data_IF_353626834684
#
_entry.id   IF_353626834684
#
_cell.length_a   1.000
_cell.length_b   1.000
_cell.length_c   1.000
_cell.angle_alpha   90.00
_cell.angle_beta   90.00
_cell.angle_gamma   90.00
#
_symmetry.space_group_name_H-M   'P 1'
#
loop_
_entity.id
_entity.type
_entity.pdbx_description
1 polymer ?
#
# COMPACT_ATOMS: atom_id res chain seq x y z
N UNK A 1 -24.40 1.70 26.35
CA UNK A 1 -22.93 2.04 25.99
C UNK A 1 -22.72 0.78 24.72
N UNK A 2 -23.87 0.21 24.43
CA UNK A 2 -23.78 -1.31 23.86
C UNK A 2 -24.62 -0.81 22.43
N UNK A 3 -25.73 -0.35 22.08
CA UNK A 3 -26.46 0.24 20.82
C UNK A 3 -25.16 0.95 19.85
N UNK A 4 -24.39 1.74 20.12
CA UNK A 4 -23.83 2.41 18.62
C UNK A 4 -23.00 1.40 18.28
N UNK A 5 -22.49 0.29 18.52
CA UNK A 5 -21.16 -0.16 18.13
C UNK A 5 -21.81 -1.42 17.34
N UNK A 6 -23.38 -2.20 17.47
CA UNK A 6 -24.21 -2.74 16.75
C UNK A 6 -24.91 -2.16 15.47
N UNK A 7 -25.25 -1.42 15.72
CA UNK A 7 -25.55 -0.49 14.76
C UNK A 7 -24.69 -0.06 13.09
N UNK A 8 -23.36 0.34 13.74
CA UNK A 8 -22.30 0.48 13.16
C UNK A 8 -21.24 -0.70 12.46
N UNK A 9 -21.76 -1.79 12.94
CA UNK A 9 -21.46 -3.05 12.15
C UNK A 9 -22.65 -3.78 11.50
N UNK A 10 -23.16 -3.75 11.89
CA UNK A 10 -24.55 -4.03 11.12
C UNK A 10 -24.95 -2.79 9.43
N UNK A 11 -24.36 -2.30 9.93
CA UNK A 11 -24.22 -0.95 8.84
C UNK A 11 -23.56 -1.51 8.17
N UNK A 12 -21.92 -1.96 8.22
CA UNK A 12 -21.14 -2.90 7.28
C UNK A 12 -21.70 -4.20 6.94
N UNK A 13 -21.94 -4.94 7.31
CA UNK A 13 -22.79 -6.16 7.45
C UNK A 13 -23.66 -5.34 6.34
N UNK A 14 -24.70 -5.12 5.80
CA UNK A 14 -25.93 -5.01 5.08
C UNK A 14 -25.51 -4.18 3.59
N UNK A 15 -24.23 -3.59 3.39
CA UNK A 15 -23.06 -2.91 2.52
C UNK A 15 -22.67 -3.84 1.35
N UNK A 16 -22.52 -5.06 1.99
CA UNK A 16 -21.81 -6.02 0.71
C UNK A 16 -22.49 -6.39 0.01
N UNK A 17 -24.29 -6.72 0.19
CA UNK A 17 -25.31 -7.42 -0.82
C UNK A 17 -25.62 -6.16 -1.97
N UNK A 18 -25.72 -5.28 -2.22
CA UNK A 18 -26.63 -4.71 -2.26
C UNK A 18 -25.78 -3.52 -3.44
N UNK A 19 -25.49 -3.72 -5.02
CA UNK A 19 -25.67 -3.23 -5.56
C UNK A 19 -24.71 -3.24 -6.98
N UNK A 20 -25.27 -3.77 -7.62
CA UNK A 20 -24.92 -3.27 -9.72
C UNK A 20 -25.17 -2.19 -9.48
N UNK A 21 -24.35 -1.17 -10.40
CA UNK A 21 -24.40 -0.31 -11.34
C UNK A 21 -25.22 1.29 -11.06
N UNK A 22 -24.16 2.07 -10.21
CA UNK A 22 -23.72 3.73 -11.04
C UNK A 22 -22.61 3.75 -9.57
N UNK A 23 -21.33 4.16 -10.44
CA UNK A 23 -20.17 4.24 -9.39
C UNK A 23 -20.15 5.87 -9.01
N UNK A 24 -20.84 7.11 -10.21
CA UNK A 24 -20.98 8.27 -9.50
C UNK A 24 -22.44 8.68 -8.33
N UNK A 25 -22.98 8.09 -8.03
CA UNK A 25 -23.70 7.89 -6.75
C UNK A 25 -23.53 7.61 -5.51
N UNK A 26 -22.14 6.26 -5.34
CA UNK A 26 -21.22 6.17 -4.61
C UNK A 26 -20.85 7.05 -3.66
N UNK A 27 -21.46 6.84 -2.26
CA UNK A 27 -20.85 7.64 -0.92
C UNK A 27 -19.38 7.55 -0.74
N UNK A 28 -19.00 6.16 -1.23
CA UNK A 28 -17.77 5.63 -0.62
C UNK A 28 -16.51 5.52 -1.54
N UNK A 29 -15.49 5.60 -0.66
CA UNK A 29 -14.21 5.14 -1.67
C UNK A 29 -14.13 3.63 -1.07
N UNK A 30 -13.89 2.67 -1.91
CA UNK A 30 -13.19 1.31 -1.98
C UNK A 30 -11.83 0.97 -1.91
N UNK A 31 -10.93 0.74 -0.79
CA UNK A 31 -9.64 0.39 -0.93
C UNK A 31 -9.33 -1.21 -0.67
N UNK A 32 -8.66 -1.53 -1.64
CA UNK A 32 -7.83 -2.83 -1.86
C UNK A 32 -6.03 -2.69 -1.63
N UNK A 33 -5.92 -3.29 -0.58
CA UNK A 33 -4.54 -3.76 0.03
C UNK A 33 -4.35 -5.95 -0.53
N UNK A 34 -3.08 -5.73 -0.71
CA UNK A 34 -2.47 -6.70 -1.08
C UNK A 34 -1.20 -7.51 -1.03
N UNK A 35 -0.41 -8.56 -0.42
CA UNK A 35 0.57 -8.97 -0.64
C UNK A 35 0.52 -10.33 -1.69
N UNK A 36 1.32 -9.79 -2.96
CA UNK A 36 0.67 -10.34 -4.19
C UNK A 36 2.35 -11.25 -4.14
N UNK A 37 3.25 -11.68 -3.44
CA UNK A 37 4.41 -12.11 -3.21
C UNK A 37 5.14 -12.49 -4.55
N UNK A 38 5.17 -11.46 -5.74
CA UNK A 38 5.58 -11.72 -7.10
C UNK A 38 4.56 -11.61 -8.19
N UNK A 39 4.74 -10.65 -9.23
CA UNK A 39 4.27 -11.28 -10.69
C UNK A 39 5.10 -12.24 -11.42
N UNK A 40 4.53 -13.35 -11.54
CA UNK A 40 5.39 -14.02 -12.15
C UNK A 40 5.44 -13.74 -13.79
N UNK A 41 6.53 -13.44 -14.11
CA UNK A 41 7.27 -13.10 -15.46
C UNK A 41 7.10 -14.33 -16.77
N UNK A 42 6.69 -15.25 -16.35
CA UNK A 42 6.53 -16.09 -17.44
C UNK A 42 5.18 -16.18 -18.61
N UNK A 43 4.66 -14.75 -18.03
CA UNK A 43 3.22 -14.86 -18.77
C UNK A 43 3.28 -13.80 -18.70
N UNK A 44 4.15 -12.50 -19.43
CA UNK A 44 3.69 -11.32 -20.09
C UNK A 44 2.59 -10.88 -19.49
N UNK A 45 2.98 -10.27 -18.32
CA UNK A 45 2.31 -9.17 -17.38
C UNK A 45 0.52 -9.32 -17.28
N UNK A 46 0.44 -10.30 -17.48
CA UNK A 46 -0.96 -10.46 -17.74
C UNK A 46 -2.04 -10.58 -15.86
N UNK A 47 -0.54 -11.32 -15.33
CA UNK A 47 -1.23 -11.32 -13.51
C UNK A 47 -1.32 -9.85 -12.88
N UNK A 48 -0.81 -8.73 -13.73
CA UNK A 48 -0.72 -7.37 -12.66
C UNK A 48 -1.65 -6.87 -13.91
N UNK A 49 -2.45 -7.19 -14.84
CA UNK A 49 -3.09 -6.30 -16.09
C UNK A 49 -4.58 -7.20 -15.55
N UNK A 50 -4.69 -8.54 -15.18
CA UNK A 50 -6.11 -8.82 -14.13
C UNK A 50 -6.19 -8.72 -12.94
N UNK A 51 -4.55 -8.07 -12.37
CA UNK A 51 -5.22 -7.47 -10.60
C UNK A 51 -6.00 -6.24 -11.65
N UNK A 52 -5.23 -5.19 -12.66
CA UNK A 52 -6.25 -4.03 -12.68
C UNK A 52 -7.78 -4.41 -12.89
N UNK A 53 -7.62 -4.90 -13.61
CA UNK A 53 -9.11 -5.39 -14.07
C UNK A 53 -10.44 -5.87 -13.36
N UNK A 54 -9.47 -7.01 -12.52
CA UNK A 54 -10.53 -7.25 -10.99
C UNK A 54 -10.82 -6.37 -10.07
N UNK A 55 -9.62 -5.08 -9.88
CA UNK A 55 -9.99 -3.91 -8.98
C UNK A 55 -10.82 -3.52 -9.78
N UNK A 56 -10.90 -3.16 -11.47
CA UNK A 56 -12.29 -2.12 -12.00
C UNK A 56 -13.30 -2.72 -11.97
N UNK A 57 -13.40 -4.14 -11.96
CA UNK A 57 -14.71 -4.91 -11.89
C UNK A 57 -15.27 -4.88 -10.57
N UNK A 58 -14.78 -4.58 -9.42
CA UNK A 58 -15.00 -4.54 -8.24
C UNK A 58 -15.03 -3.04 -7.75
N UNK A 59 -15.00 -2.04 -9.17
CA UNK A 59 -14.77 -0.51 -8.46
C UNK A 59 -14.15 -0.07 -7.11
N UNK A 60 -13.32 -0.65 -7.19
CA UNK A 60 -12.12 -0.16 -6.42
C UNK A 60 -11.65 0.74 -6.74
N UNK A 61 -11.70 2.15 -5.62
CA UNK A 61 -10.72 3.78 -5.97
C UNK A 61 -9.62 3.67 -5.61
N UNK A 62 -8.57 2.99 -5.23
CA UNK A 62 -7.43 2.50 -4.63
C UNK A 62 -7.02 1.31 -4.88
N UNK A 63 -5.99 0.72 -5.47
CA UNK A 63 -5.42 -0.80 -4.85
C UNK A 63 -3.83 -0.33 -4.39
N UNK A 64 -3.08 -0.94 -3.35
CA UNK A 64 -2.38 -1.11 -3.34
C UNK A 64 -1.58 -3.01 -3.46
N UNK A 65 -0.30 -3.38 -3.85
CA UNK A 65 0.60 -4.03 -3.94
C UNK A 65 1.43 -4.29 -3.58
N UNK A 66 1.55 -4.94 -2.74
CA UNK A 66 3.52 -5.08 -2.10
C UNK A 66 4.06 -6.64 -2.95
N UNK A 67 5.30 -6.43 -2.29
CA UNK A 67 6.15 -7.56 -2.79
C UNK A 67 6.14 -8.20 -4.36
N UNK A 68 6.20 -6.81 -5.18
CA UNK A 68 6.35 -6.96 -6.78
C UNK A 68 7.21 -8.51 -6.93
N UNK A 69 8.51 -8.49 -6.53
CA UNK A 69 9.42 -9.47 -6.97
C UNK A 69 9.93 -9.65 -8.50
N UNK A 70 10.07 -8.22 -8.81
CA UNK A 70 10.00 -7.63 -10.48
C UNK A 70 11.72 -7.93 -11.05
N UNK A 71 11.43 -9.02 -11.91
CA UNK A 71 12.75 -8.40 -12.42
C UNK A 71 12.98 -7.21 -13.27
N UNK A 72 14.18 -7.16 -13.76
CA UNK A 72 14.15 -5.89 -15.38
C UNK A 72 13.28 -6.15 -15.82
N UNK A 73 13.10 -7.07 -16.77
CA UNK A 73 11.93 -7.55 -17.81
C UNK A 73 10.65 -7.10 -16.78
N UNK A 74 10.44 -7.39 -15.61
CA UNK A 74 9.23 -7.53 -15.43
C UNK A 74 8.90 -5.69 -14.64
N UNK A 75 9.90 -4.56 -13.94
CA UNK A 75 10.04 -3.37 -14.05
C UNK A 75 9.22 -2.65 -15.69
N UNK A 76 10.22 -3.05 -16.71
CA UNK A 76 9.96 -2.74 -17.59
C UNK A 76 8.85 -2.65 -18.37
N UNK A 77 7.85 -4.10 -18.66
CA UNK A 77 6.34 -4.05 -18.73
C UNK A 77 5.79 -3.93 -17.61
N UNK A 78 5.70 -3.72 -16.30
CA UNK A 78 4.91 -2.71 -15.25
C UNK A 78 4.61 -1.44 -15.69
N UNK A 79 5.63 -0.60 -16.66
CA UNK A 79 5.58 0.78 -17.11
C UNK A 79 4.81 0.82 -18.18
N UNK A 80 4.76 -0.35 -19.01
CA UNK A 80 4.53 -0.88 -20.06
C UNK A 80 2.70 -0.77 -20.29
N UNK A 81 2.79 -1.83 -19.26
CA UNK A 81 0.98 -2.11 -18.97
C UNK A 81 0.78 -0.57 -17.49
N UNK A 82 1.33 0.02 -17.34
CA UNK A 82 1.04 1.12 -16.70
C UNK A 82 1.01 2.17 -17.70
N UNK A 83 1.06 2.29 -18.82
CA UNK A 83 1.11 3.13 -20.02
C UNK A 83 -0.56 2.89 -21.08
N UNK A 84 -0.29 1.48 -20.91
CA UNK A 84 -1.28 1.16 -21.55
C UNK A 84 -2.93 1.10 -20.52
N UNK A 85 -2.60 0.59 -19.62
CA UNK A 85 -3.77 1.02 -18.73
C UNK A 85 -4.16 2.87 -18.29
N UNK A 86 -3.10 3.30 -18.27
CA UNK A 86 -3.08 4.74 -18.53
C UNK A 86 -3.89 5.16 -19.48
N UNK A 87 -3.63 4.58 -20.74
CA UNK A 87 -4.38 4.54 -22.26
C UNK A 87 -5.79 4.63 -22.19
N UNK A 88 -6.06 3.33 -21.79
CA UNK A 88 -7.22 2.61 -21.70
C UNK A 88 -8.24 3.23 -20.47
N UNK A 89 -8.13 3.27 -19.41
CA UNK A 89 -8.36 3.75 -18.33
C UNK A 89 -8.16 4.83 -17.91
N UNK A 90 -7.36 5.80 -18.15
CA UNK A 90 -6.90 7.03 -17.68
C UNK A 90 -6.11 7.08 -15.98
N UNK A 91 -6.11 5.85 -15.33
CA UNK A 91 -5.77 5.61 -14.25
C UNK A 91 -4.18 5.50 -13.67
N UNK A 92 -4.43 6.37 -13.14
CA UNK A 92 -2.30 6.69 -11.85
C UNK A 92 -1.80 5.51 -11.36
N UNK A 93 -0.64 5.32 -11.74
CA UNK A 93 -0.24 4.33 -11.49
C UNK A 93 1.22 5.20 -10.45
N UNK A 94 1.42 4.98 -8.94
CA UNK A 94 2.18 5.46 -8.34
C UNK A 94 3.34 4.27 -7.83
N UNK A 95 4.11 3.72 -8.52
CA UNK A 95 5.31 2.63 -8.10
C UNK A 95 6.19 3.45 -7.20
N UNK A 96 6.46 2.83 -5.63
CA UNK A 96 7.20 3.04 -5.03
C UNK A 96 8.82 1.94 -5.22
N UNK A 97 8.96 2.11 -6.44
CA UNK A 97 10.18 1.05 -7.00
C UNK A 97 11.40 2.60 -7.31
N UNK A 98 12.88 1.61 -7.38
CA UNK A 98 14.18 2.26 -7.71
C UNK A 98 13.99 2.59 -9.54
N UNK A 99 14.22 3.74 -9.92
CA UNK A 99 15.06 4.05 -11.45
C UNK A 99 16.06 3.46 -11.68
N UNK A 100 17.13 3.23 -10.48
CA UNK A 100 18.81 3.87 -10.22
C UNK A 100 18.91 2.41 -10.69
N UNK A 101 19.97 1.91 -11.17
CA UNK A 101 21.09 1.42 -11.64
C UNK A 101 20.13 -0.81 -10.97
N UNK A 102 20.11 -1.01 -12.45
CA UNK A 102 19.33 -2.25 -12.69
C UNK A 102 21.04 -3.06 -11.81
N UNK A 103 20.58 -4.08 -10.37
CA UNK A 103 21.75 -4.52 -10.64
C UNK A 103 22.05 -5.34 -11.78
N UNK A 104 23.04 -5.45 -12.53
CA UNK A 104 23.52 -6.28 -13.73
C UNK A 104 23.21 -7.92 -13.13
N UNK A 105 22.93 -8.26 -12.55
CA UNK A 105 22.21 -9.54 -11.96
C UNK A 105 20.76 -9.91 -12.55
N UNK A 106 20.83 -10.51 -13.42
CA UNK A 106 19.79 -11.53 -14.45
C UNK A 106 18.72 -11.66 -13.22
N UNK A 107 19.19 -12.03 -11.97
CA UNK A 107 18.10 -12.73 -11.12
C UNK A 107 17.79 -11.70 -10.10
N UNK A 108 18.07 -10.44 -10.01
CA UNK A 108 17.71 -9.24 -8.69
C UNK A 108 16.06 -8.93 -9.11
N UNK A 109 15.52 -9.78 -8.33
CA UNK A 109 13.91 -9.26 -7.99
C UNK A 109 13.71 -7.83 -7.11
N UNK A 110 13.55 -7.06 -7.66
CA UNK A 110 12.84 -5.34 -7.27
C UNK A 110 11.36 -5.75 -6.37
N UNK A 111 12.09 -5.87 -4.83
CA UNK A 111 10.62 -5.73 -4.35
C UNK A 111 10.31 -4.21 -4.11
N UNK A 112 9.30 -4.02 -3.60
CA UNK A 112 8.47 -2.77 -3.46
C UNK A 112 6.59 -2.64 -2.93
N UNK A 113 6.26 -1.66 -3.40
CA UNK A 113 5.09 -1.38 -3.17
C UNK A 113 4.67 -0.34 -4.70
N UNK A 114 3.33 -0.88 -5.08
CA UNK A 114 2.97 -0.10 -6.66
C UNK A 114 1.21 0.05 -6.30
N UNK A 115 0.75 1.59 -6.53
CA UNK A 115 -0.71 1.51 -6.22
C UNK A 115 -0.90 2.00 -7.77
N UNK A 116 -2.57 1.45 -7.80
CA UNK A 116 -3.28 1.66 -9.05
C UNK A 116 -4.79 2.67 -8.19
N UNK A 117 -4.84 3.84 -8.99
CA UNK A 117 -6.13 4.54 -8.96
C UNK A 117 -6.74 4.66 -10.26
N UNK A 118 -7.85 4.45 -10.35
CA UNK A 118 -8.57 4.56 -11.92
C UNK A 118 -8.63 6.54 -11.67
N UNK A 119 -8.96 6.65 -13.09
CA UNK A 119 -9.20 8.18 -13.65
C UNK A 119 -10.60 8.80 -12.74
N UNK A 120 -11.54 8.48 -12.45
CA UNK A 120 -12.37 8.66 -12.11
C UNK A 120 -12.58 9.20 -10.66
N UNK A 121 -11.34 8.97 -9.84
CA UNK A 121 -10.77 8.92 -8.63
C UNK A 121 -10.01 10.69 -8.66
N UNK A 122 -9.54 10.76 -9.44
CA UNK A 122 -8.77 11.78 -10.16
C UNK A 122 -9.24 13.32 -9.78
N UNK A 123 -10.22 13.45 -9.89
CA UNK A 123 -11.09 14.67 -9.58
C UNK A 123 -11.01 15.27 -8.24
N UNK A 124 -10.74 14.06 -7.23
CA UNK A 124 -10.66 14.40 -5.84
C UNK A 124 -9.17 13.81 -4.99
N UNK A 125 -8.33 13.32 -5.90
CA UNK A 125 -6.60 13.35 -5.65
C UNK A 125 -6.26 14.54 -5.86
N UNK A 126 -5.90 14.80 -4.75
CA UNK A 126 -4.86 15.99 -4.47
C UNK A 126 -3.53 15.90 -3.97
N UNK A 127 -2.82 14.87 -4.10
CA UNK A 127 -1.32 14.67 -4.20
C UNK A 127 -0.93 12.89 -3.82
N UNK A 128 0.18 12.86 -3.53
CA UNK A 128 1.00 11.64 -3.17
C UNK A 128 2.13 12.05 -2.42
N UNK A 129 2.38 11.41 -1.99
CA UNK A 129 3.96 11.13 -1.35
C UNK A 129 4.43 9.50 -0.91
N UNK A 130 5.76 9.70 -1.35
CA UNK A 130 6.87 8.05 -1.59
C UNK A 130 7.73 8.35 -0.59
N UNK A 131 7.71 7.19 0.61
CA UNK A 131 8.61 7.35 1.35
C UNK A 131 9.94 6.85 0.77
N UNK A 132 11.07 7.71 1.07
CA UNK A 132 12.38 7.39 0.79
C UNK A 132 13.09 6.34 0.80
N UNK A 133 12.52 5.38 1.55
CA UNK A 133 12.85 3.87 1.28
C UNK A 133 12.00 3.01 0.82
N UNK A 134 10.91 4.08 0.13
CA UNK A 134 9.96 3.18 0.02
C UNK A 134 9.07 1.97 0.16
N UNK A 135 8.98 2.10 1.71
CA UNK A 135 7.94 1.52 2.56
C UNK A 135 6.54 1.62 2.47
N UNK A 136 6.08 3.05 1.97
CA UNK A 136 4.90 3.36 2.08
C UNK A 136 4.82 4.30 0.69
N UNK A 137 3.34 4.18 0.27
CA UNK A 137 3.18 5.26 -0.34
C UNK A 137 1.89 5.95 0.22
N UNK A 138 1.61 7.47 0.30
CA UNK A 138 0.56 8.39 0.77
C UNK A 138 -0.62 8.95 -0.27
N UNK A 139 -1.51 8.77 -0.60
CA UNK A 139 -2.74 9.45 -1.73
C UNK A 139 -3.12 9.78 -0.85
N UNK A 140 -3.34 11.43 -1.27
CA UNK A 140 -4.41 12.06 -0.63
C UNK A 140 -5.68 12.79 -1.63
N UNK A 141 -6.53 12.75 -0.68
CA UNK A 141 -8.01 13.05 -1.21
C UNK A 141 -8.68 14.34 -0.57
N UNK A 142 -9.13 15.20 -1.67
CA UNK A 142 -10.50 16.08 -1.29
C UNK A 142 -11.41 15.14 -0.98
N UNK A 143 -12.48 15.51 0.68
CA UNK A 143 -13.93 15.71 0.43
C UNK A 143 -15.02 16.51 0.74
N UNK A 144 -16.22 16.09 1.06
CA UNK A 144 -16.79 17.13 1.11
C UNK A 144 -16.87 17.96 2.91
N UNK A 145 -16.02 17.56 3.76
CA UNK A 145 -15.36 16.94 4.95
C UNK A 145 -14.24 17.58 5.63
N UNK A 146 -13.49 16.56 5.54
CA UNK A 146 -12.02 16.67 5.63
C UNK A 146 -11.45 15.97 4.35
N UNK A 147 -9.96 16.47 4.43
CA UNK A 147 -9.42 15.44 3.12
C UNK A 147 -8.95 14.20 4.27
N UNK A 148 -8.62 13.41 3.40
CA UNK A 148 -8.23 11.87 3.82
C UNK A 148 -6.96 11.48 3.19
N UNK A 149 -6.33 11.05 4.17
CA UNK A 149 -4.56 10.71 3.86
C UNK A 149 -4.99 8.71 4.01
N UNK A 150 -4.58 8.15 2.78
CA UNK A 150 -4.93 6.59 2.33
C UNK A 150 -3.18 6.37 2.26
N UNK A 151 -2.70 5.39 3.44
CA UNK A 151 -1.35 4.90 3.56
C UNK A 151 -1.34 3.40 3.47
N UNK A 152 -0.73 3.30 2.26
CA UNK A 152 -0.33 1.85 1.96
C UNK A 152 0.60 1.40 2.28
N UNK A 153 1.55 0.94 3.67
CA UNK A 153 2.87 0.65 3.90
C UNK A 153 3.16 -0.97 4.04
N UNK A 154 4.19 -0.78 4.08
CA UNK A 154 4.90 -2.55 4.01
C UNK A 154 6.07 -1.79 4.54
N UNK A 155 6.09 -3.11 5.96
CA UNK A 155 7.39 -3.81 6.46
C UNK A 155 8.03 -4.76 6.53
N UNK A 156 8.93 -4.72 6.25
CA UNK A 156 9.82 -6.06 5.91
C UNK A 156 9.86 -7.20 7.41
N UNK A 157 9.92 -8.37 6.52
CA UNK A 157 10.71 -9.22 8.08
C UNK A 157 11.44 -8.66 8.57
N UNK A 158 11.89 -9.45 9.73
CA UNK A 158 13.37 -9.45 10.51
C UNK A 158 14.12 -10.07 9.96
N UNK A 159 15.16 -9.52 9.89
CA UNK A 159 16.56 -10.00 8.92
C UNK A 159 17.62 -9.01 9.45
N UNK A 160 18.71 -9.69 9.10
CA UNK A 160 20.04 -8.93 9.24
C UNK A 160 20.34 -9.04 7.45
N UNK A 161 21.60 -8.16 6.77
CA UNK A 161 22.25 -8.27 5.83
C UNK A 161 22.94 -9.62 5.66
N UNK A 162 23.82 -10.17 6.74
CA UNK A 162 24.27 -11.34 6.89
C UNK A 162 23.73 -12.95 7.14
N UNK A 163 22.24 -12.32 7.32
CA UNK A 163 21.69 -13.93 7.19
C UNK A 163 21.03 -14.73 5.96
N UNK A 164 21.36 -15.73 5.49
CA UNK A 164 21.04 -16.42 4.74
C UNK A 164 19.00 -15.93 4.51
N UNK A 165 18.22 -15.65 5.24
CA UNK A 165 16.94 -15.38 5.26
C UNK A 165 16.64 -14.35 5.08
N UNK A 166 17.59 -13.13 4.60
CA UNK A 166 17.50 -11.76 4.45
C UNK A 166 16.59 -11.85 3.33
N UNK A 167 15.80 -11.28 3.03
CA UNK A 167 14.66 -11.00 1.86
C UNK A 167 15.44 -9.73 0.98
N UNK A 168 15.42 -9.62 -0.02
CA UNK A 168 15.76 -8.95 -1.28
C UNK A 168 14.98 -7.48 -1.16
N UNK A 169 14.08 -7.08 -0.35
CA UNK A 169 13.62 -5.84 0.09
C UNK A 169 14.10 -5.34 1.21
N UNK A 170 14.33 -6.13 2.05
CA UNK A 170 14.77 -5.82 3.73
C UNK A 170 16.62 -5.55 3.09
N UNK A 171 17.22 -5.91 2.47
CA UNK A 171 18.48 -5.57 1.71
C UNK A 171 18.71 -4.18 1.20
N UNK A 172 17.83 -4.15 0.14
CA UNK A 172 17.02 -3.19 -0.40
C UNK A 172 16.93 -1.66 0.60
N UNK A 173 16.26 -2.27 1.47
CA UNK A 173 15.32 -0.32 2.10
C UNK A 173 16.96 -0.51 3.51
N UNK A 174 17.79 -1.66 3.38
CA UNK A 174 18.78 -1.02 4.64
C UNK A 174 19.49 -0.54 3.90
N UNK A 175 20.19 -0.63 2.53
CA UNK A 175 20.94 -0.14 2.15
C UNK A 175 20.64 1.68 1.90
N UNK A 176 19.14 1.47 1.28
CA UNK A 176 18.74 2.94 1.18
C UNK A 176 18.87 4.08 2.57
N UNK A 177 18.49 3.44 4.03
CA UNK A 177 18.54 4.15 4.86
C UNK A 177 19.59 4.12 5.09
N UNK A 178 21.27 3.09 5.53
CA UNK A 178 22.96 3.17 5.53
C UNK A 178 23.28 4.51 4.62
N UNK A 179 22.80 4.52 3.50
CA UNK A 179 22.92 5.69 2.50
C UNK A 179 22.65 6.81 3.14
N UNK A 180 22.03 6.87 3.67
CA UNK A 180 21.32 8.46 4.43
C UNK A 180 21.96 8.61 5.97
N UNK A 181 21.54 7.45 6.40
CA UNK A 181 22.72 7.11 7.85
C UNK A 181 23.10 5.95 7.87
N UNK A 182 24.86 6.05 8.55
CA UNK A 182 25.56 4.89 8.53
C UNK A 182 25.25 3.87 9.30
N UNK A 183 24.94 4.19 11.19
CA UNK A 183 24.59 3.98 12.17
C UNK A 183 23.33 3.58 12.22
N UNK A 184 22.28 3.81 10.90
CA UNK A 184 20.66 2.96 11.00
C UNK A 184 21.22 1.17 10.71
N UNK A 185 21.16 0.43 11.72
CA UNK A 185 20.86 -0.87 11.49
C UNK A 185 19.50 -2.01 11.43
N UNK A 186 18.63 -1.11 11.99
CA UNK A 186 17.42 -1.71 12.22
C UNK A 186 16.44 -1.24 11.16
N UNK A 187 16.14 -1.75 10.40
CA UNK A 187 15.24 -1.42 9.54
C UNK A 187 13.63 -1.41 9.65
N UNK A 188 13.35 -1.68 10.43
CA UNK A 188 11.92 -2.59 11.30
C UNK A 188 11.86 -1.20 12.56
N UNK A 189 12.80 -0.78 13.02
CA UNK A 189 12.93 0.39 14.12
C UNK A 189 12.56 1.70 13.13
N UNK A 190 13.12 2.12 12.21
CA UNK A 190 13.23 2.95 11.00
C UNK A 190 12.00 3.18 10.60
N UNK A 191 11.58 2.39 10.41
CA UNK A 191 9.82 2.12 9.85
C UNK A 191 9.31 2.62 10.66
N UNK A 192 9.33 2.36 11.77
CA UNK A 192 8.42 2.23 12.62
C UNK A 192 8.34 4.18 12.86
N UNK A 193 9.19 4.33 13.12
CA UNK A 193 9.51 6.03 13.37
C UNK A 193 9.37 6.86 12.57
N UNK A 194 9.71 6.66 11.14
CA UNK A 194 9.41 7.48 10.42
C UNK A 194 8.01 7.21 9.46
N UNK A 195 6.86 5.78 9.64
CA UNK A 195 5.69 5.65 9.81
C UNK A 195 4.93 6.96 10.83
N UNK A 196 5.42 6.46 11.74
CA UNK A 196 4.90 7.49 13.26
C UNK A 196 4.95 9.00 12.80
N UNK A 197 6.08 9.75 12.28
CA UNK A 197 6.54 10.84 11.68
C UNK A 197 5.32 11.15 10.83
N UNK A 198 5.33 10.21 10.01
CA UNK A 198 4.34 10.40 8.28
C UNK A 198 2.42 10.38 8.95
N UNK A 199 2.16 9.74 9.80
CA UNK A 199 0.95 9.75 10.39
C UNK A 199 0.60 11.02 11.13
N UNK A 200 1.60 11.35 12.20
CA UNK A 200 1.41 12.67 12.90
C UNK A 200 1.60 14.15 11.88
N UNK A 201 2.43 13.74 10.77
CA UNK A 201 2.32 14.88 10.05
C UNK A 201 1.01 15.26 9.25
N UNK A 202 0.62 13.72 9.05
CA UNK A 202 -0.66 14.24 8.04
C UNK A 202 -2.44 14.17 8.76
N UNK A 203 -1.66 14.25 10.50
CA UNK A 203 -2.87 14.27 11.28
C UNK A 203 -2.78 15.86 11.59
N UNK A 204 -1.65 16.60 11.79
CA UNK A 204 -1.30 17.55 11.90
C UNK A 204 -1.90 18.69 11.09
N UNK A 205 -1.60 18.40 10.02
CA UNK A 205 -2.36 19.16 8.44
C UNK A 205 -3.61 18.76 8.03
N UNK A 206 -4.36 18.14 9.27
CA UNK A 206 -5.78 18.38 9.00
C UNK A 206 -7.02 17.02 8.53
N UNK A 207 -5.56 16.28 8.43
CA UNK A 207 -6.40 15.17 7.16
C UNK A 207 -6.69 14.07 8.28
N UNK A 208 -7.76 12.85 7.81
CA UNK A 208 -7.74 12.13 8.56
C UNK A 208 -7.42 10.59 7.95
N UNK A 209 -7.25 10.01 8.58
CA UNK A 209 -5.79 8.83 8.03
C UNK A 209 -6.20 7.17 8.19
N UNK A 210 -6.49 6.85 7.48
CA UNK A 210 -6.13 5.34 6.95
C UNK A 210 -5.08 5.05 6.18
N UNK A 211 -4.78 3.71 7.32
CA UNK A 211 -3.67 2.54 6.88
C UNK A 211 -3.74 1.20 6.62
N UNK A 212 -3.49 0.95 5.11
CA UNK A 212 -3.50 -0.37 5.12
C UNK A 212 -2.04 -0.75 5.12
N UNK A 213 -1.56 -1.93 5.65
CA UNK A 213 -0.37 -2.69 5.27
C UNK A 213 0.26 -4.08 5.57
N UNK A 214 1.25 -4.30 4.73
CA UNK A 214 1.70 -5.43 5.62
C UNK A 214 3.08 -5.39 6.03
N UNK A 215 2.74 -5.65 7.61
CA UNK A 215 3.28 -5.30 8.58
C UNK A 215 4.49 -6.35 8.90
N UNK A 216 4.20 -7.60 8.45
CA UNK A 216 5.36 -8.71 8.55
C UNK A 216 5.38 -9.40 9.96
N UNK A 217 4.34 -8.76 10.73
CA UNK A 217 3.79 -9.60 12.06
C UNK A 217 2.60 -9.74 12.45
N UNK A 218 2.09 -10.63 13.32
CA UNK A 218 0.90 -10.67 13.74
C UNK A 218 -0.21 -9.05 14.20
N UNK A 219 -1.02 -9.44 14.08
CA UNK A 219 -1.76 -8.25 14.30
C UNK A 219 -2.06 -7.68 15.52
N UNK A 220 -1.77 -8.48 16.75
CA UNK A 220 -2.26 -8.62 17.76
C UNK A 220 -0.15 -8.12 18.46
N UNK A 221 0.21 -7.81 17.79
CA UNK A 221 1.90 -7.76 18.14
C UNK A 221 2.06 -6.54 18.29
N UNK A 222 2.49 -6.18 19.88
CA UNK A 222 2.32 -5.02 20.72
C UNK A 222 3.00 -4.09 20.01
N UNK A 223 4.13 -3.89 19.48
CA UNK A 223 4.90 -3.12 18.99
C UNK A 223 3.78 -2.31 18.19
N UNK A 224 3.23 -2.62 16.65
CA UNK A 224 1.98 -2.31 15.99
C UNK A 224 1.16 -1.76 16.54
N UNK A 225 0.17 -2.13 17.09
CA UNK A 225 -0.88 -2.26 18.38
C UNK A 225 -0.65 -1.08 19.25
N UNK A 226 1.00 -0.44 19.94
CA UNK A 226 1.43 0.64 20.12
C UNK A 226 1.56 1.73 19.57
N UNK A 227 2.07 1.60 18.54
CA UNK A 227 2.51 2.48 17.08
C UNK A 227 0.91 3.46 16.58
N UNK A 228 -0.20 2.56 16.26
CA UNK A 228 -1.02 3.14 15.96
C UNK A 228 -1.82 3.59 17.17
N UNK A 229 -2.08 3.01 18.40
CA UNK A 229 -2.74 3.55 20.07
C UNK A 229 -1.80 5.27 20.34
N UNK A 230 -0.31 5.22 19.72
CA UNK A 230 0.60 6.25 20.00
C UNK A 230 -0.37 7.91 19.07
N UNK A 231 -0.83 7.29 17.89
CA UNK A 231 -1.35 8.26 16.85
C UNK A 231 -2.89 8.28 16.91
N UNK A 232 -3.83 7.75 18.28
CA UNK A 232 -5.48 7.64 18.07
C UNK A 232 -5.90 6.76 17.03
N UNK A 233 -5.37 5.73 16.57
CA UNK A 233 -6.02 4.80 15.80
C UNK A 233 -6.42 4.01 16.06
N UNK A 234 -7.56 3.37 15.49
CA UNK A 234 -8.14 2.32 15.39
C UNK A 234 -8.49 0.95 14.43
N UNK A 235 -8.37 -0.16 14.98
CA UNK A 235 -8.41 -0.85 14.02
C UNK A 235 -9.49 -1.34 13.49
N UNK A 236 -10.11 -0.87 12.47
CA UNK A 236 -11.40 -1.44 11.69
C UNK A 236 -11.44 -2.90 10.84
N UNK A 237 -10.48 -3.62 11.44
CA UNK A 237 -10.60 -5.05 11.04
C UNK A 237 -10.35 -6.34 11.90
N UNK A 238 -11.04 -5.76 13.21
CA UNK A 238 -10.85 -7.05 14.22
C UNK A 238 -10.44 -8.43 13.85
N UNK A 239 -9.73 -8.73 14.68
CA UNK A 239 -8.68 -9.99 14.47
C UNK A 239 -9.86 -11.07 14.43
N UNK A 240 -11.12 -11.49 13.78
CA UNK A 240 -12.18 -12.51 13.38
C UNK A 240 -12.38 -12.41 12.06
N UNK A 241 -11.58 -11.26 11.44
CA UNK A 241 -11.48 -11.31 9.80
C UNK A 241 -11.05 -12.25 9.11
N UNK A 242 -11.41 -13.52 8.48
CA UNK A 242 -10.48 -13.95 7.73
C UNK A 242 -9.19 -13.65 7.00
N UNK A 243 -8.11 -13.81 7.08
CA UNK A 243 -7.11 -13.65 6.36
C UNK A 243 -7.70 -13.68 5.10
N UNK A 244 -7.25 -12.34 4.70
CA UNK A 244 -7.64 -12.24 2.68
C UNK A 244 -6.42 -13.09 1.53
#
# INVERSE_FOLDING_TARGET
MEGVDRARLEAFGTFMEANEQDWRKDKYIRVRFCNKMGFPTKHRHTDFEKFIVEAEADSIALSGCVELNLSAKGIAGLADVAKNVQKRSKATIVPALDPLKIHKSKDFLKGGLATWMPSHMAGRHTGNEVDQHRRWITHRFATATNDISIILAYRVCSGTIDSSTSTIANREQQSLLMAKNPSALNVRKAFHNDLSACLKKERDEGRDVLVLGDFNSPNDHQEIVDMFAQHDMVDLVPNSAPPT
#
